data_IF_991511577916
#
_entry.id   IF_991511577916
#
_cell.length_a   1.000
_cell.length_b   1.000
_cell.length_c   1.000
_cell.angle_alpha   90.00
_cell.angle_beta   90.00
_cell.angle_gamma   90.00
#
_symmetry.space_group_name_H-M   'P 1'
#
loop_
_entity.id
_entity.type
_entity.pdbx_description
1 polymer ?
#
# COMPACT_ATOMS: atom_id res chain seq x y z
N UNK A 1 32.28 -3.62 -5.38
CA UNK A 1 31.30 -5.05 -5.45
C UNK A 1 30.09 -4.26 -5.62
N UNK A 2 29.46 -4.26 -7.05
CA UNK A 2 28.05 -3.28 -6.78
C UNK A 2 27.29 -5.02 -6.94
N UNK A 3 26.29 -4.15 -5.27
CA UNK A 3 25.16 -4.79 -5.09
C UNK A 3 24.38 -4.40 -5.83
N UNK A 4 23.29 -5.48 -6.50
CA UNK A 4 22.14 -5.61 -7.40
C UNK A 4 21.47 -5.96 -6.44
N UNK A 5 20.30 -4.86 -6.27
CA UNK A 5 18.88 -4.81 -6.22
C UNK A 5 17.95 -5.75 -7.20
N UNK A 6 16.94 -6.95 -6.24
CA UNK A 6 16.49 -7.16 -6.74
C UNK A 6 14.57 -7.05 -6.25
N UNK A 7 13.63 -6.99 -6.56
CA UNK A 7 12.50 -6.55 -6.34
C UNK A 7 12.07 -7.38 -4.73
N UNK A 8 11.63 -7.15 -3.97
CA UNK A 8 11.01 -8.08 -3.28
C UNK A 8 10.28 -9.18 -3.30
N UNK A 9 10.38 -10.09 -2.70
CA UNK A 9 9.43 -11.23 -3.11
C UNK A 9 8.07 -10.89 -3.39
N UNK A 10 7.14 -10.12 -2.83
CA UNK A 10 5.86 -10.29 -3.02
C UNK A 10 5.75 -9.66 -4.22
N UNK A 11 6.70 -8.85 -4.79
CA UNK A 11 6.59 -8.19 -6.41
C UNK A 11 6.92 -9.22 -7.29
N UNK A 12 7.55 -10.44 -6.66
CA UNK A 12 8.11 -11.45 -7.64
C UNK A 12 6.58 -12.29 -8.25
N UNK A 13 5.79 -12.12 -7.47
CA UNK A 13 4.48 -12.77 -8.23
C UNK A 13 3.79 -12.12 -8.58
N UNK A 14 2.53 -12.70 -9.20
CA UNK A 14 1.66 -12.22 -10.61
C UNK A 14 0.41 -11.66 -9.46
N UNK A 15 -0.07 -10.54 -9.99
CA UNK A 15 -1.21 -10.08 -9.20
C UNK A 15 -2.51 -11.22 -9.47
N UNK A 16 -2.15 -12.00 -10.58
CA UNK A 16 -2.97 -13.15 -10.41
C UNK A 16 -3.41 -14.16 -9.48
N UNK A 17 -1.39 -14.16 -9.52
CA UNK A 17 -1.26 -15.48 -8.09
C UNK A 17 -1.43 -15.10 -7.13
N UNK A 18 -1.81 -13.64 -6.29
CA UNK A 18 -2.21 -13.09 -5.15
C UNK A 18 -3.56 -13.30 -4.93
N UNK A 19 -4.28 -12.72 -6.28
CA UNK A 19 -6.03 -13.36 -5.92
C UNK A 19 -6.01 -14.51 -6.28
N UNK A 20 -5.72 -15.40 -6.58
CA UNK A 20 -6.42 -16.78 -6.50
C UNK A 20 -5.78 -17.41 -4.89
N UNK A 21 -5.22 -16.80 -4.26
CA UNK A 21 -5.27 -16.90 -2.55
C UNK A 21 -6.03 -16.10 -1.70
N UNK A 22 -6.92 -15.32 -2.18
CA UNK A 22 -7.86 -14.25 -1.30
C UNK A 22 -9.20 -14.64 -2.25
N UNK A 23 -9.91 -15.69 -1.90
CA UNK A 23 -11.75 -15.78 -1.84
C UNK A 23 -12.40 -14.93 -2.10
N UNK A 24 -13.14 -14.61 -3.05
CA UNK A 24 -14.21 -13.71 -3.07
C UNK A 24 -15.56 -13.63 -2.00
N UNK A 25 -15.52 -13.55 -0.86
CA UNK A 25 -16.27 -13.69 -0.07
C UNK A 25 -17.18 -12.94 -0.14
N UNK A 26 -18.36 -12.41 -0.18
CA UNK A 26 -18.91 -11.20 -0.43
C UNK A 26 -19.60 -10.69 1.19
N UNK A 27 -18.47 -11.05 2.46
CA UNK A 27 -19.03 -11.20 3.07
C UNK A 27 -19.19 -9.45 3.70
N UNK A 28 -18.47 -8.11 2.84
CA UNK A 28 -19.49 -6.59 3.21
C UNK A 28 -19.21 -6.15 1.96
N UNK A 29 -20.19 -5.42 1.32
CA UNK A 29 -20.38 -5.48 0.23
C UNK A 29 -20.36 -3.45 0.49
N UNK A 30 -20.16 -3.37 1.65
CA UNK A 30 -20.50 -1.60 2.09
C UNK A 30 -18.99 -0.95 1.66
N UNK A 31 -18.90 0.07 0.97
CA UNK A 31 -17.22 1.12 0.22
C UNK A 31 -16.85 1.02 1.65
N UNK A 32 -16.04 1.09 2.31
CA UNK A 32 -15.12 1.34 2.89
C UNK A 32 -13.17 2.00 2.91
N UNK A 33 -13.08 2.70 3.67
CA UNK A 33 -11.49 3.42 3.56
C UNK A 33 -10.85 2.79 4.79
N UNK A 34 -9.98 1.94 3.95
CA UNK A 34 -8.97 0.86 5.12
C UNK A 34 -7.61 1.52 5.75
N UNK A 35 -7.32 1.66 6.94
CA UNK A 35 -6.12 2.17 7.46
C UNK A 35 -5.02 0.90 8.13
N UNK A 36 -4.01 0.97 7.35
CA UNK A 36 -3.06 0.31 8.00
C UNK A 36 -1.77 0.68 8.76
N UNK A 37 -1.91 1.54 9.31
CA UNK A 37 -0.62 2.03 10.21
C UNK A 37 0.22 1.49 11.06
N UNK A 38 1.78 1.43 10.69
CA UNK A 38 3.04 0.88 11.88
C UNK A 38 3.71 2.28 12.93
N UNK A 39 2.89 3.01 12.09
CA UNK A 39 3.58 4.45 13.17
C UNK A 39 2.46 5.34 13.44
N UNK A 40 2.03 5.54 14.98
CA UNK A 40 1.30 6.61 15.25
C UNK A 40 0.91 7.96 14.52
N UNK A 41 0.40 8.21 14.16
CA UNK A 41 0.38 9.96 13.51
C UNK A 41 -1.06 10.41 13.62
N UNK A 42 -1.19 11.48 14.52
CA UNK A 42 -2.47 12.19 14.85
C UNK A 42 -2.98 12.94 13.02
N UNK A 43 -2.31 13.19 12.70
CA UNK A 43 -2.51 14.36 12.01
C UNK A 43 -2.99 13.44 10.39
N UNK A 44 -2.19 12.26 10.27
CA UNK A 44 -2.90 11.46 9.16
C UNK A 44 -4.40 10.65 9.20
N UNK A 45 -4.87 10.49 10.80
CA UNK A 45 -6.10 9.84 11.20
C UNK A 45 -7.44 10.83 10.94
N UNK A 46 -7.14 12.30 11.55
CA UNK A 46 -7.39 13.00 12.04
C UNK A 46 -7.72 13.54 10.11
N UNK A 47 -7.20 13.41 9.41
CA UNK A 47 -7.24 13.53 7.74
C UNK A 47 -8.60 12.44 7.60
N UNK A 48 -8.00 11.11 7.51
CA UNK A 48 -8.20 10.24 7.01
C UNK A 48 -9.89 10.38 7.65
N UNK A 49 -10.47 10.40 8.39
CA UNK A 49 -11.60 10.46 9.34
C UNK A 49 -12.09 11.29 8.34
N UNK A 50 -11.82 12.46 8.65
CA UNK A 50 -11.65 13.70 7.38
C UNK A 50 -12.77 13.03 6.32
N UNK A 51 -12.16 12.62 5.44
CA UNK A 51 -12.23 12.33 3.99
C UNK A 51 -13.14 11.24 3.95
N UNK A 52 -13.13 10.10 4.78
CA UNK A 52 -14.17 8.96 4.89
C UNK A 52 -15.40 9.78 4.88
N UNK A 53 -15.78 10.57 6.31
CA UNK A 53 -16.82 11.14 6.50
C UNK A 53 -17.17 11.71 5.25
N UNK A 54 -16.02 13.04 4.85
CA UNK A 54 -17.11 13.71 3.00
C UNK A 54 -17.35 12.98 2.42
N UNK A 55 -17.16 11.37 1.98
CA UNK A 55 -17.61 10.64 1.07
C UNK A 55 -18.58 9.43 1.74
N UNK A 56 -19.08 9.71 2.81
CA UNK A 56 -20.07 8.88 3.12
C UNK A 56 -19.32 7.45 3.36
N UNK A 57 -18.43 6.92 3.64
CA UNK A 57 -17.29 5.86 3.86
C UNK A 57 -17.46 5.64 5.28
N UNK A 58 -17.35 4.02 5.86
CA UNK A 58 -17.21 3.81 6.49
C UNK A 58 -14.70 3.63 6.85
N UNK A 59 -15.06 3.92 8.07
CA UNK A 59 -13.15 3.10 8.31
C UNK A 59 -13.27 2.13 9.01
N UNK A 60 -12.46 1.44 8.50
CA UNK A 60 -11.78 -0.18 8.88
C UNK A 60 -10.00 -0.19 8.95
N UNK A 61 -9.63 -0.46 10.48
CA UNK A 61 -8.24 0.18 10.59
C UNK A 61 -7.41 -1.70 11.30
N UNK A 62 -6.47 -1.76 11.35
CA UNK A 62 -6.18 -2.43 11.84
C UNK A 62 -5.07 -2.25 12.93
N UNK A 63 -5.58 -2.83 13.95
CA UNK A 63 -5.19 -2.45 15.44
C UNK A 63 -3.47 -3.24 15.91
N UNK A 64 -2.73 -2.17 15.36
CA UNK A 64 -1.49 -2.47 16.13
C UNK A 64 -0.91 -1.52 16.95
N UNK A 65 -1.93 -0.49 17.07
CA UNK A 65 -1.71 0.73 18.54
C UNK A 65 -2.74 0.43 19.21
N UNK A 66 -3.25 0.86 20.50
CA UNK A 66 -4.48 0.89 21.12
C UNK A 66 -4.81 2.83 20.92
N UNK A 67 -3.62 3.18 20.75
CA UNK A 67 -3.87 4.89 20.03
C UNK A 67 -5.07 5.00 19.13
N UNK A 68 -4.90 3.95 18.17
CA UNK A 68 -6.09 3.61 17.38
C UNK A 68 -7.81 4.00 17.84
N UNK A 69 -7.55 3.22 18.64
CA UNK A 69 -9.32 3.51 19.56
C UNK A 69 -9.82 4.36 19.19
N UNK A 70 -10.56 4.79 18.64
CA UNK A 70 -11.83 5.92 18.03
C UNK A 70 -11.67 6.30 17.02
N UNK A 71 -10.59 5.95 16.35
CA UNK A 71 -10.57 6.64 14.90
C UNK A 71 -10.89 5.58 13.95
N UNK A 72 -11.52 4.60 14.11
CA UNK A 72 -12.04 3.75 13.14
C UNK A 72 -13.64 3.48 13.60
N UNK A 73 -14.60 3.26 12.47
CA UNK A 73 -15.86 2.50 12.91
C UNK A 73 -15.82 0.86 13.27
N UNK A 74 -14.94 0.22 12.21
CA UNK A 74 -14.13 -1.22 12.74
C UNK A 74 -12.96 -1.65 12.90
N UNK A 75 -12.71 -2.03 13.99
CA UNK A 75 -11.40 -2.67 14.56
C UNK A 75 -10.87 -3.92 14.07
N UNK A 76 -10.11 -3.74 13.06
CA UNK A 76 -9.36 -5.35 12.60
C UNK A 76 -7.86 -6.07 13.25
N UNK A 77 -8.49 -7.12 13.23
CA UNK A 77 -7.41 -8.14 13.77
C UNK A 77 -7.44 -8.97 12.73
N UNK A 78 -6.73 -9.31 12.05
CA UNK A 78 -6.19 -10.21 10.81
C UNK A 78 -5.60 -10.96 10.45
N UNK A 79 -5.75 -12.51 10.11
CA UNK A 79 -3.99 -13.16 9.97
C UNK A 79 -4.07 -12.68 8.25
N UNK A 80 -3.26 -13.39 8.01
CA UNK A 80 -2.59 -13.09 6.45
C UNK A 80 -3.27 -12.93 5.26
N UNK A 81 -4.90 -14.21 5.26
CA UNK A 81 -5.60 -14.35 4.34
C UNK A 81 -6.34 -12.87 4.28
N UNK A 82 -6.88 -12.89 5.58
CA UNK A 82 -7.98 -11.58 5.65
C UNK A 82 -7.22 -10.63 5.74
N UNK A 83 -6.61 -10.09 5.52
CA UNK A 83 -5.22 -8.71 6.18
C UNK A 83 -5.47 -8.67 4.23
N UNK A 84 -5.22 -9.64 3.31
CA UNK A 84 -4.83 -9.35 1.71
C UNK A 84 -6.57 -9.03 0.75
N UNK A 85 -7.72 -9.88 2.12
CA UNK A 85 -9.17 -9.69 1.58
C UNK A 85 -9.49 -8.70 1.88
N UNK A 86 -9.02 -7.91 3.15
CA UNK A 86 -9.14 -6.50 3.60
C UNK A 86 -8.80 -5.83 2.84
N UNK A 87 -7.55 -5.34 1.91
CA UNK A 87 -6.96 -4.71 1.28
C UNK A 87 -7.49 -4.62 -0.13
N UNK A 88 -7.64 -5.83 -0.98
CA UNK A 88 -8.45 -6.25 -1.93
C UNK A 88 -9.82 -5.54 -2.24
N UNK A 89 -10.95 -5.75 -0.47
CA UNK A 89 -12.19 -4.80 -0.45
C UNK A 89 -12.54 -3.24 -0.51
N UNK A 90 -11.17 -3.15 -0.33
CA UNK A 90 -11.36 -1.80 0.31
C UNK A 90 -11.39 -0.27 -1.03
N UNK A 91 -12.39 0.35 -0.79
CA UNK A 91 -12.55 1.55 -2.11
C UNK A 91 -11.19 2.62 -1.96
N UNK A 92 -11.21 2.60 -0.73
CA UNK A 92 -9.52 3.73 -0.65
C UNK A 92 -8.61 2.81 -0.02
N UNK A 93 -7.43 3.16 0.25
CA UNK A 93 -6.46 2.37 1.11
C UNK A 93 -5.34 3.25 1.67
N UNK A 94 -5.43 3.99 2.78
CA UNK A 94 -4.22 4.61 3.52
C UNK A 94 -3.53 3.79 4.66
N UNK A 95 -1.87 3.85 4.03
CA UNK A 95 -0.90 3.13 4.52
C UNK A 95 0.31 4.17 4.71
N UNK A 96 1.00 3.63 6.11
CA UNK A 96 2.62 3.73 5.48
C UNK A 96 3.61 2.44 5.61
N UNK A 97 2.68 1.50 5.24
CA UNK A 97 3.76 0.06 5.24
C UNK A 97 3.57 -0.06 3.59
N UNK A 98 5.58 -0.38 3.43
CA UNK A 98 5.46 -1.07 2.58
C UNK A 98 5.28 -2.07 1.91
N UNK A 99 5.02 -2.72 2.29
CA UNK A 99 4.02 -4.26 2.52
C UNK A 99 2.32 -3.77 1.91
N UNK A 100 1.66 -3.54 2.96
CA UNK A 100 0.44 -2.33 2.57
C UNK A 100 0.34 -2.18 1.19
N UNK A 101 1.44 -1.09 0.71
CA UNK A 101 1.36 -0.30 -0.64
C UNK A 101 1.29 -1.29 -1.79
N UNK A 102 2.37 -2.38 -1.41
CA UNK A 102 2.53 -3.45 -2.77
C UNK A 102 1.21 -3.92 -2.80
N UNK A 103 0.55 -4.37 -1.82
CA UNK A 103 -0.67 -5.26 -1.66
C UNK A 103 -1.92 -4.46 -2.46
N UNK A 104 -1.69 -2.76 -1.80
CA UNK A 104 -2.81 -2.20 -2.86
C UNK A 104 -2.43 -2.19 -4.29
N UNK A 105 -1.08 -2.27 -4.61
CA UNK A 105 -0.42 -1.93 -6.57
C UNK A 105 -1.43 -3.31 -7.15
N UNK A 106 -1.13 -4.32 -6.26
CA UNK A 106 -1.75 -5.66 -6.92
C UNK A 106 -2.92 -5.82 -7.11
N UNK A 107 -3.65 -6.13 -6.18
CA UNK A 107 -5.20 -5.87 -6.13
C UNK A 107 -5.96 -4.23 -6.47
N UNK A 108 -5.25 -3.48 -7.22
CA UNK A 108 -5.86 -2.44 -7.82
C UNK A 108 -6.12 -1.27 -7.32
N UNK A 109 -6.24 -0.94 -6.15
CA UNK A 109 -7.14 -0.51 -5.23
C UNK A 109 -6.66 1.09 -5.35
N UNK A 110 -7.40 2.30 -5.20
CA UNK A 110 -7.21 3.63 -4.68
C UNK A 110 -6.36 3.24 -3.65
N UNK A 111 -5.32 4.08 -3.44
CA UNK A 111 -3.97 4.08 -2.19
C UNK A 111 -3.47 5.82 -1.99
N UNK A 112 -3.00 5.50 -0.87
CA UNK A 112 -2.07 6.92 -0.86
C UNK A 112 -1.09 6.11 0.37
N UNK A 113 0.25 6.80 0.30
CA UNK A 113 1.43 5.72 0.94
C UNK A 113 1.91 7.07 1.54
N UNK A 114 1.32 7.15 3.08
CA UNK A 114 2.10 8.48 3.79
C UNK A 114 3.25 7.97 4.21
N UNK A 115 4.55 8.97 4.35
CA UNK A 115 5.66 8.78 4.82
C UNK A 115 5.69 8.51 6.37
N UNK A 116 6.28 7.71 6.73
CA UNK A 116 6.45 7.15 7.93
C UNK A 116 7.52 7.83 8.54
N UNK A 117 8.58 8.49 8.13
CA UNK A 117 10.00 8.97 8.47
C UNK A 117 9.90 10.12 7.85
N UNK A 118 10.36 11.28 8.97
CA UNK A 118 10.90 12.55 8.74
C UNK A 118 12.10 12.42 7.76
N UNK A 119 12.20 13.21 6.80
CA UNK A 119 13.63 13.07 5.61
C UNK A 119 14.63 13.13 6.63
N UNK A 120 15.12 13.62 7.77
CA UNK A 120 16.21 13.70 8.46
C UNK A 120 16.56 12.54 9.60
N UNK A 121 15.76 11.62 9.42
CA UNK A 121 15.83 10.55 10.50
C UNK A 121 16.71 9.36 10.24
N UNK A 122 17.42 9.30 11.21
CA UNK A 122 19.11 7.94 11.25
C UNK A 122 18.23 6.74 9.98
N UNK A 123 17.32 6.40 10.84
CA UNK A 123 16.49 4.97 10.12
C UNK A 123 15.56 5.36 9.05
N UNK A 124 15.58 6.24 8.28
CA UNK A 124 14.82 6.76 7.43
C UNK A 124 14.68 5.33 6.03
N UNK A 125 13.13 4.67 6.19
CA UNK A 125 13.00 3.31 5.04
C UNK A 125 12.25 4.18 3.92
N UNK A 126 11.91 5.31 3.69
CA UNK A 126 11.23 6.18 3.17
C UNK A 126 11.84 5.78 1.47
N UNK A 127 13.24 5.11 1.79
CA UNK A 127 13.45 5.10 0.12
C UNK A 127 13.19 3.61 -0.47
N UNK A 128 12.55 2.89 0.26
CA UNK A 128 12.46 1.46 -0.27
C UNK A 128 10.56 1.78 -1.30
N UNK A 129 9.84 2.83 -0.66
CA UNK A 129 8.50 3.24 -1.08
C UNK A 129 9.14 4.35 -2.46
N UNK A 130 10.26 5.39 -2.02
CA UNK A 130 10.77 6.43 -3.49
C UNK A 130 10.77 5.45 -4.53
N UNK A 131 12.12 4.19 -4.44
CA UNK A 131 12.47 3.35 -5.43
C UNK A 131 11.32 2.81 -6.24
N UNK A 132 10.37 2.16 -5.52
CA UNK A 132 9.38 1.09 -5.86
C UNK A 132 8.57 2.23 -6.82
N UNK A 133 8.13 3.76 -6.55
CA UNK A 133 7.20 4.54 -6.91
C UNK A 133 7.91 5.33 -8.09
N UNK A 134 9.14 5.59 -8.06
CA UNK A 134 9.93 6.20 -9.06
C UNK A 134 10.22 5.04 -10.20
N UNK A 135 9.92 3.56 -10.02
CA UNK A 135 9.91 2.85 -11.47
C UNK A 135 8.44 2.95 -11.48
N UNK A 136 7.24 2.89 -11.12
CA UNK A 136 6.09 2.53 -11.14
C UNK A 136 5.74 3.75 -12.00
N UNK A 137 6.18 4.58 -11.68
CA UNK A 137 5.70 5.98 -12.02
C UNK A 137 4.39 6.72 -10.82
N UNK A 138 4.88 5.93 -9.74
CA UNK A 138 3.46 6.71 -8.48
C UNK A 138 4.46 7.32 -7.29
N UNK A 139 4.95 8.56 -7.57
CA UNK A 139 5.36 9.40 -6.82
C UNK A 139 4.48 10.15 -6.31
N UNK A 140 3.12 10.70 -6.81
CA UNK A 140 2.46 11.66 -6.36
C UNK A 140 1.61 10.95 -5.36
N UNK A 141 1.50 9.97 -4.87
CA UNK A 141 1.15 8.98 -4.43
C UNK A 141 1.75 8.50 -3.02
N UNK A 142 2.87 9.00 -2.89
CA UNK A 142 4.14 8.86 -1.30
C UNK A 142 3.88 10.64 -0.83
N UNK A 143 2.97 10.42 0.38
CA UNK A 143 2.91 11.89 0.69
C UNK A 143 2.74 11.92 1.95
N UNK A 144 3.07 13.15 2.40
CA UNK A 144 3.58 13.39 3.89
C UNK A 144 2.81 14.55 4.59
N UNK A 145 2.88 14.96 5.76
CA UNK A 145 1.55 15.17 6.67
C UNK A 145 0.99 17.07 5.40
N UNK A 146 1.98 17.74 4.74
CA UNK A 146 2.06 18.79 4.02
C UNK A 146 1.46 18.33 2.83
N UNK A 147 1.20 17.22 1.88
CA UNK A 147 0.55 16.47 0.56
C UNK A 147 -0.35 16.24 1.00
N UNK A 148 -1.38 16.35 2.28
CA UNK A 148 -2.08 15.11 2.40
C UNK A 148 -3.86 16.39 1.73
N UNK A 149 -2.98 17.92 1.42
CA UNK A 149 -4.07 18.69 0.44
C UNK A 149 -4.29 18.56 -0.76
N UNK A 150 -3.55 17.69 -1.31
CA UNK A 150 -3.65 17.37 -2.65
C UNK A 150 -4.01 15.65 -2.77
N UNK A 151 -4.37 15.31 -2.26
CA UNK A 151 -5.20 14.01 -2.05
C UNK A 151 -6.48 14.13 -3.09
N UNK A 152 -7.69 14.88 -3.02
CA UNK A 152 -8.56 15.27 -3.98
C UNK A 152 -8.38 15.48 -5.16
N UNK A 153 -7.23 16.22 -5.42
CA UNK A 153 -6.98 16.50 -7.02
C UNK A 153 -6.15 15.34 -7.66
N UNK A 154 -5.63 14.94 -6.67
CA UNK A 154 -4.94 13.19 -7.83
C UNK A 154 -6.10 12.58 -8.50
N UNK A 155 -5.21 12.43 -9.67
CA UNK A 155 -5.85 11.39 -10.24
C UNK A 155 -5.87 9.61 -10.18
N UNK A 156 -7.02 8.89 -11.05
CA UNK A 156 -7.32 7.71 -10.83
C UNK A 156 -5.60 7.23 -11.19
N UNK A 157 -5.13 6.11 -10.62
CA UNK A 157 -3.76 5.31 -11.01
C UNK A 157 -4.29 4.31 -12.47
N UNK A 158 -3.57 4.66 -13.21
CA UNK A 158 -3.05 4.03 -14.63
C UNK A 158 -2.59 2.85 -14.08
N UNK A 159 -3.57 1.50 -13.90
CA UNK A 159 -3.44 0.34 -13.66
C UNK A 159 -2.41 -0.13 -14.63
N UNK A 160 -2.85 -0.10 -16.09
CA UNK A 160 -2.33 -0.48 -16.42
C UNK A 160 -0.74 -0.66 -17.44
N UNK A 161 -0.72 1.01 -16.55
CA UNK A 161 1.10 1.92 -17.29
C UNK A 161 1.55 0.77 -15.73
N UNK A 162 0.99 0.99 -14.90
CA UNK A 162 1.76 0.53 -13.78
C UNK A 162 2.05 -1.00 -13.90
N UNK A 163 1.01 -2.34 -14.22
CA UNK A 163 1.35 -3.19 -14.78
C UNK A 163 2.18 -3.73 -15.66
N UNK A 164 2.35 -3.04 -16.21
CA UNK A 164 3.38 -2.89 -17.77
C UNK A 164 4.65 -2.70 -16.95
N UNK A 165 5.30 -1.48 -16.47
CA UNK A 165 6.54 -1.51 -15.83
C UNK A 165 6.91 -2.43 -14.47
N UNK A 166 6.01 -2.80 -14.09
CA UNK A 166 6.02 -3.98 -12.90
C UNK A 166 6.15 -5.32 -13.54
N UNK A 167 5.62 -5.73 -14.98
CA UNK A 167 6.88 -6.83 -15.69
C UNK A 167 8.07 -6.76 -15.91
N UNK A 168 8.12 -5.87 -16.48
CA UNK A 168 9.95 -5.27 -16.53
C UNK A 168 10.81 -5.52 -15.58
N UNK A 169 9.99 -4.74 -14.32
CA UNK A 169 10.71 -5.29 -12.93
C UNK A 169 10.96 -6.13 -13.01
N UNK A 170 9.78 -7.27 -12.46
CA UNK A 170 10.38 -8.53 -12.93
C UNK A 170 10.84 -8.98 -13.39
N UNK A 171 10.70 -9.40 -14.72
CA UNK A 171 11.57 -9.91 -15.28
C UNK A 171 12.83 -9.97 -15.24
N UNK A 172 13.48 -8.69 -15.17
CA UNK A 172 14.64 -8.36 -15.01
C UNK A 172 15.28 -9.00 -13.49
N UNK A 173 14.45 -8.94 -12.08
CA UNK A 173 14.68 -9.11 -10.83
C UNK A 173 14.69 -10.87 -10.97
N UNK A 174 14.15 -11.25 -11.74
CA UNK A 174 13.61 -12.95 -12.02
C UNK A 174 15.25 -13.27 -13.14
N UNK A 175 15.41 -12.82 -13.94
CA UNK A 175 16.49 -13.16 -14.57
C UNK A 175 17.90 -13.12 -14.35
N UNK A 176 18.11 -12.08 -13.28
CA UNK A 176 19.08 -12.05 -12.31
C UNK A 176 18.98 -13.11 -11.67
N UNK A 177 18.35 -13.57 -10.42
CA UNK A 177 18.48 -14.74 -9.50
C UNK A 177 18.46 -15.96 -10.42
N UNK A 178 17.91 -16.47 -11.58
CA UNK A 178 17.91 -17.27 -12.31
C UNK A 178 19.39 -17.48 -12.49
N UNK A 179 20.44 -16.50 -12.75
CA UNK A 179 21.64 -16.06 -13.24
C UNK A 179 22.65 -16.57 -12.43
N UNK A 180 22.16 -16.10 -10.85
CA UNK A 180 23.17 -16.30 -9.95
C UNK A 180 22.94 -17.59 -9.24
N UNK A 181 22.00 -18.23 -9.73
CA UNK A 181 22.17 -20.12 -8.83
C UNK A 181 22.53 -20.81 -9.83
N UNK A 182 22.85 -20.58 -11.14
CA UNK A 182 23.32 -21.11 -12.28
C UNK A 182 25.12 -21.26 -12.04
N UNK A 183 25.62 -20.64 -10.71
CA UNK A 183 26.79 -20.01 -10.28
C UNK A 183 27.01 -20.95 -9.45
#
# INVERSE_FOLDING_TARGET
>A
MYKRQVLDPTLLLSSEDWEKLVDVSPEDSSPYVLCYFLTYNQVYLDYVRAFARERGLRVKMFMLDKRYLGYSDESLFAGPIEFLRTIRGASCFFTDSFHGTIFAIHFERRFYTLKRFREQAENNQNSRIENLFSKLGLQDYFLDESGLSVIPTLPGIDYNLVKERMSIERERSLSYLKKSLER
#
